data_IF_968866532749
#
_entry.id   IF_968866532749
#
_cell.length_a   1.000
_cell.length_b   1.000
_cell.length_c   1.000
_cell.angle_alpha   90.00
_cell.angle_beta   90.00
_cell.angle_gamma   90.00
#
_symmetry.space_group_name_H-M   'P 1'
#
loop_
_entity.id
_entity.type
_entity.pdbx_description
1 polymer ?
#
# COMPACT_ATOMS: atom_id res chain seq x y z
N UNK A 1 -6.07 11.51 32.26
CA UNK A 1 -5.24 11.22 30.46
C UNK A 1 -6.25 11.55 29.79
N UNK A 2 -6.13 12.42 29.16
CA UNK A 2 -6.77 13.35 27.89
C UNK A 2 -6.78 12.81 26.76
N UNK A 3 -7.67 12.30 26.12
CA UNK A 3 -7.22 11.68 24.71
C UNK A 3 -7.29 13.42 23.68
N UNK A 4 -5.87 12.57 23.61
CA UNK A 4 -5.75 13.71 22.03
C UNK A 4 -6.03 12.97 20.27
N UNK A 5 -7.43 13.00 20.31
CA UNK A 5 -7.68 12.61 19.16
C UNK A 5 -8.78 13.81 18.27
N UNK A 6 -7.85 14.26 17.79
CA UNK A 6 -8.28 15.91 17.19
C UNK A 6 -7.29 15.98 15.93
N UNK A 7 -7.38 16.03 14.92
CA UNK A 7 -6.37 16.16 13.73
C UNK A 7 -6.66 15.44 12.70
N UNK A 8 -7.79 14.92 11.90
CA UNK A 8 -7.81 14.54 10.49
C UNK A 8 -9.33 14.77 10.06
N UNK A 9 -10.03 16.15 10.28
CA UNK A 9 -10.77 16.06 9.50
C UNK A 9 -10.15 17.78 8.96
N UNK A 10 -10.14 17.76 7.87
CA UNK A 10 -10.41 19.39 7.10
C UNK A 10 -9.50 18.76 5.65
N UNK A 11 -9.28 18.03 5.09
CA UNK A 11 -9.12 18.59 3.42
C UNK A 11 -9.68 18.25 2.18
N UNK A 12 -11.17 18.46 2.05
CA UNK A 12 -11.86 18.38 0.69
C UNK A 12 -12.12 19.85 0.44
N UNK A 13 -11.59 20.40 -0.55
CA UNK A 13 -11.44 21.35 -1.64
C UNK A 13 -10.67 21.96 -2.19
N UNK A 14 -10.25 21.76 -2.83
CA UNK A 14 -10.21 22.78 -4.57
C UNK A 14 -9.64 21.68 -5.78
N UNK A 15 -10.79 21.70 -6.34
CA UNK A 15 -10.96 21.45 -8.17
C UNK A 15 -10.62 22.74 -8.65
N UNK A 16 -9.57 22.88 -9.63
CA UNK A 16 -9.52 24.60 -10.61
C UNK A 16 -8.59 23.81 -11.71
N UNK A 17 -9.26 23.17 -12.67
CA UNK A 17 -9.09 23.91 -14.04
C UNK A 17 -7.75 24.53 -14.36
N UNK A 18 -6.81 24.26 -15.23
CA UNK A 18 -6.25 25.32 -16.36
C UNK A 18 -6.17 24.56 -17.62
N UNK A 19 -6.42 25.34 -18.34
CA UNK A 19 -6.93 25.37 -19.35
C UNK A 19 -5.60 25.00 -20.45
N UNK A 20 -5.90 24.47 -21.68
CA UNK A 20 -4.76 24.06 -22.68
C UNK A 20 -4.44 25.39 -23.81
N UNK A 21 -3.15 24.91 -24.05
CA UNK A 21 -2.11 26.13 -24.66
C UNK A 21 -1.62 25.09 -25.90
N UNK A 22 -2.27 25.13 -27.10
CA UNK A 22 -1.65 25.07 -28.23
C UNK A 22 -0.92 26.02 -28.93
N UNK A 23 0.81 25.74 -29.26
CA UNK A 23 1.73 26.42 -29.94
C UNK A 23 1.71 25.72 -30.91
N UNK A 24 1.90 26.24 -32.20
CA UNK A 24 2.47 25.67 -33.58
C UNK A 24 3.55 26.43 -33.83
N UNK A 25 4.59 26.10 -33.82
CA UNK A 25 5.55 27.01 -34.59
C UNK A 25 6.55 25.70 -35.34
N UNK A 26 6.54 26.19 -36.61
CA UNK A 26 7.42 25.35 -37.57
C UNK A 26 8.72 26.77 -37.94
N UNK A 27 9.38 25.93 -38.27
CA UNK A 27 10.95 26.99 -38.58
C UNK A 27 12.17 25.99 -38.88
N UNK A 28 12.59 25.83 -39.97
CA UNK A 28 13.75 24.61 -40.79
C UNK A 28 14.91 25.54 -40.56
N UNK A 29 15.98 25.05 -39.79
CA UNK A 29 17.03 24.95 -41.23
C UNK A 29 18.24 23.83 -40.32
N UNK A 30 19.31 23.69 -41.63
CA UNK A 30 20.03 23.15 -41.08
C UNK A 30 21.32 23.66 -40.91
N UNK A 31 22.50 23.09 -39.69
CA UNK A 31 24.29 23.16 -40.36
C UNK A 31 24.20 22.22 -39.70
N UNK A 32 25.55 21.35 -40.64
CA UNK A 32 26.18 20.51 -40.53
C UNK A 32 27.50 20.31 -39.38
N UNK A 33 27.97 20.00 -38.97
CA UNK A 33 29.39 20.36 -38.60
C UNK A 33 29.71 19.54 -37.03
N UNK A 34 30.48 18.50 -36.75
CA UNK A 34 31.47 18.23 -35.61
C UNK A 34 30.18 17.67 -34.80
N UNK A 35 30.40 16.63 -34.50
CA UNK A 35 31.70 15.47 -34.45
C UNK A 35 31.74 15.01 -32.72
N UNK A 36 31.44 13.90 -32.34
CA UNK A 36 32.29 13.03 -31.52
C UNK A 36 33.16 13.69 -30.20
N UNK A 37 32.27 13.61 -29.21
CA UNK A 37 32.88 14.19 -27.75
C UNK A 37 31.61 14.29 -26.86
N UNK A 38 30.37 13.87 -27.09
CA UNK A 38 29.49 14.06 -25.69
C UNK A 38 28.83 12.62 -25.51
N UNK A 39 29.58 11.15 -25.68
CA UNK A 39 28.47 10.41 -25.17
C UNK A 39 29.35 10.02 -23.87
N UNK A 40 30.43 10.57 -22.98
CA UNK A 40 30.62 9.83 -21.83
C UNK A 40 30.11 11.21 -20.95
N UNK A 41 28.88 11.97 -21.11
CA UNK A 41 28.79 12.44 -19.69
C UNK A 41 27.60 12.15 -19.24
N UNK A 42 26.47 11.47 -20.14
CA UNK A 42 25.14 10.76 -20.20
C UNK A 42 24.75 9.78 -19.10
N UNK A 43 26.29 9.04 -19.23
CA UNK A 43 25.72 7.79 -18.22
C UNK A 43 25.64 8.13 -16.25
N UNK A 44 26.32 9.50 -15.73
CA UNK A 44 26.60 9.53 -14.55
C UNK A 44 25.65 10.27 -13.72
N UNK A 45 24.56 11.24 -15.06
CA UNK A 45 23.47 11.90 -14.64
C UNK A 45 22.28 10.99 -13.92
N UNK A 46 21.72 9.95 -14.57
CA UNK A 46 20.95 8.72 -13.92
C UNK A 46 21.04 8.18 -12.82
N UNK A 47 22.54 8.05 -12.23
CA UNK A 47 22.51 7.44 -10.81
C UNK A 47 22.49 8.40 -9.66
N UNK A 48 22.89 9.54 -9.72
CA UNK A 48 22.09 10.44 -9.00
C UNK A 48 20.71 11.07 -8.44
N UNK A 49 20.37 9.93 -9.18
CA UNK A 49 18.77 10.89 -9.47
C UNK A 49 18.32 9.71 -8.19
N UNK A 50 18.79 8.58 -8.69
CA UNK A 50 18.52 7.43 -8.11
C UNK A 50 18.51 7.63 -6.37
N UNK A 51 19.57 8.13 -6.24
CA UNK A 51 20.52 8.69 -4.63
C UNK A 51 19.32 9.46 -3.67
N UNK A 52 18.88 10.55 -4.67
CA UNK A 52 18.29 11.84 -4.23
C UNK A 52 16.66 11.04 -3.69
N UNK A 53 16.37 10.30 -3.99
CA UNK A 53 15.04 9.27 -3.69
C UNK A 53 14.68 8.33 -2.05
N UNK A 54 16.16 7.94 -2.08
CA UNK A 54 17.04 7.32 -0.75
C UNK A 54 16.71 7.77 0.64
N UNK A 55 15.87 7.11 1.18
CA UNK A 55 15.71 7.77 2.23
C UNK A 55 16.21 7.27 3.16
N UNK A 56 17.15 7.53 4.48
CA UNK A 56 17.81 7.17 5.47
C UNK A 56 16.62 6.28 6.47
N UNK A 57 16.80 5.10 6.93
CA UNK A 57 16.01 4.13 8.09
C UNK A 57 16.77 3.46 9.09
N UNK A 58 16.31 3.30 10.22
CA UNK A 58 16.89 3.14 11.14
C UNK A 58 16.57 1.11 10.95
N UNK A 59 17.72 0.71 11.61
CA UNK A 59 17.45 -1.04 11.52
C UNK A 59 15.91 -1.66 12.23
N UNK A 60 15.54 -0.59 13.33
CA UNK A 60 14.40 -0.92 13.60
C UNK A 60 12.80 -0.92 12.74
N UNK A 61 13.47 0.25 11.98
CA UNK A 61 11.86 0.87 11.22
C UNK A 61 11.83 -0.58 9.84
N UNK A 62 13.09 -0.75 9.69
CA UNK A 62 13.27 -1.95 8.63
C UNK A 62 13.20 -2.91 9.14
N UNK A 63 13.00 -3.62 10.19
CA UNK A 63 12.51 -4.54 10.93
C UNK A 63 10.80 -4.73 10.83
N UNK A 64 10.51 -3.56 11.29
CA UNK A 64 8.72 -3.48 11.45
C UNK A 64 8.58 -3.16 9.93
N UNK A 65 8.75 -2.96 8.71
CA UNK A 65 8.83 -2.97 7.41
C UNK A 65 8.85 -3.88 6.85
N UNK A 66 9.90 -5.02 7.23
CA UNK A 66 9.58 -6.60 6.98
C UNK A 66 8.69 -7.27 7.49
N UNK A 67 8.28 -6.82 8.94
CA UNK A 67 7.18 -7.21 9.67
C UNK A 67 5.69 -7.34 9.18
N UNK A 68 5.88 -5.69 8.76
CA UNK A 68 4.48 -5.45 8.31
C UNK A 68 4.28 -6.66 7.17
N UNK A 69 4.99 -6.30 6.04
CA UNK A 69 5.49 -7.21 4.59
C UNK A 69 4.88 -8.36 5.07
N UNK A 70 5.32 -9.50 5.75
CA UNK A 70 5.20 -10.89 6.02
C UNK A 70 3.96 -10.86 6.38
N UNK A 71 3.46 -10.11 7.52
CA UNK A 71 1.95 -9.69 8.04
C UNK A 71 1.06 -10.26 7.12
N UNK A 72 1.24 -8.96 5.98
CA UNK A 72 0.23 -8.40 5.11
C UNK A 72 0.16 -10.23 3.70
N UNK A 73 1.41 -10.44 3.63
CA UNK A 73 1.60 -12.22 3.12
C UNK A 73 0.59 -13.24 3.72
N UNK A 74 0.53 -13.21 4.74
CA UNK A 74 0.15 -14.10 5.37
C UNK A 74 -1.75 -14.24 5.98
N UNK A 75 -1.87 -13.06 5.92
CA UNK A 75 -3.53 -12.82 5.72
C UNK A 75 -3.44 -12.72 4.47
N UNK A 76 -2.69 -12.32 3.19
CA UNK A 76 -3.18 -12.56 1.93
C UNK A 76 -3.72 -14.23 1.51
N UNK A 77 -2.71 -14.82 1.73
CA UNK A 77 -2.80 -16.40 1.69
C UNK A 77 -3.76 -16.76 2.95
N UNK A 78 -4.02 -16.57 3.88
CA UNK A 78 -5.48 -16.75 4.49
C UNK A 78 -6.59 -16.17 3.92
N UNK A 79 -6.91 -14.92 2.85
CA UNK A 79 -7.67 -14.84 1.90
C UNK A 79 -8.32 -15.46 1.25
N UNK A 80 -7.31 -15.99 0.45
CA UNK A 80 -7.24 -17.14 -0.59
C UNK A 80 -7.73 -18.52 -0.07
N UNK A 81 -7.07 -18.75 1.00
CA UNK A 81 -7.63 -20.01 1.71
C UNK A 81 -8.84 -19.99 2.10
N UNK A 82 -9.43 -18.96 2.69
CA UNK A 82 -11.05 -18.85 2.91
C UNK A 82 -11.91 -18.70 1.52
N UNK A 83 -11.81 -18.22 0.79
CA UNK A 83 -11.91 -17.79 -0.65
C UNK A 83 -11.96 -19.09 -1.13
N UNK A 84 -11.22 -20.24 -1.14
CA UNK A 84 -11.36 -21.36 -1.52
C UNK A 84 -12.54 -22.41 -1.18
N UNK A 85 -11.94 -22.11 0.26
CA UNK A 85 -13.17 -22.90 1.10
C UNK A 85 -14.09 -22.23 1.36
N UNK A 86 -14.89 -21.19 1.20
CA UNK A 86 -16.41 -21.12 0.73
C UNK A 86 -17.27 -21.35 -0.62
N UNK A 87 -16.12 -21.31 -1.78
CA UNK A 87 -16.59 -21.24 -2.54
C UNK A 87 -16.63 -22.82 -3.26
N UNK A 88 -16.68 -23.93 -2.31
CA UNK A 88 -16.42 -25.56 -2.31
C UNK A 88 -18.27 -26.18 -2.23
N UNK A 89 -18.08 -27.04 -2.66
CA UNK A 89 -19.16 -28.07 -2.25
C UNK A 89 -19.43 -28.35 -0.90
N UNK A 90 -20.35 -27.94 0.21
CA UNK A 90 -20.23 -28.22 1.37
C UNK A 90 -19.45 -27.32 1.95
N UNK A 91 -19.66 -25.64 1.86
CA UNK A 91 -18.90 -24.46 2.62
C UNK A 91 -19.62 -25.06 3.88
N UNK A 92 -19.10 -24.82 4.90
CA UNK A 92 -18.80 -24.78 6.27
C UNK A 92 -18.50 -23.16 7.22
N UNK A 93 -19.78 -22.66 7.21
CA UNK A 93 -19.06 -20.84 7.82
C UNK A 93 -18.74 -21.18 9.12
N UNK A 94 -18.20 -22.24 9.65
CA UNK A 94 -17.60 -22.45 11.29
C UNK A 94 -15.84 -22.11 10.81
N UNK A 95 -15.61 -23.19 9.90
CA UNK A 95 -14.36 -22.76 9.14
C UNK A 95 -13.90 -21.34 8.53
N UNK A 96 -14.60 -20.84 8.30
CA UNK A 96 -14.57 -19.49 7.42
C UNK A 96 -14.74 -18.51 8.60
N UNK A 97 -15.38 -18.41 9.89
CA UNK A 97 -15.29 -17.65 10.91
C UNK A 97 -14.04 -17.72 11.49
N UNK A 98 -13.41 -19.07 11.79
CA UNK A 98 -11.92 -19.29 11.92
C UNK A 98 -10.62 -18.57 11.72
N UNK A 99 -11.23 -18.89 10.18
CA UNK A 99 -10.38 -18.23 9.34
C UNK A 99 -10.63 -16.50 9.40
N UNK A 100 -11.15 -15.69 9.17
CA UNK A 100 -12.11 -14.44 9.85
C UNK A 100 -10.97 -14.16 11.11
N UNK A 101 -11.11 -14.94 12.18
CA UNK A 101 -10.56 -14.46 13.27
C UNK A 101 -9.16 -14.55 13.44
N UNK A 102 -8.38 -15.26 12.33
CA UNK A 102 -6.88 -15.36 12.35
C UNK A 102 -6.59 -14.26 12.08
N UNK A 103 -7.48 -13.67 10.98
CA UNK A 103 -7.02 -12.43 9.91
C UNK A 103 -7.16 -11.51 11.01
N UNK A 104 -8.51 -11.20 12.02
CA UNK A 104 -8.18 -10.35 12.53
C UNK A 104 -7.17 -10.07 13.62
N UNK A 105 -6.65 -11.16 14.07
CA UNK A 105 -5.70 -11.00 15.03
C UNK A 105 -4.51 -11.07 14.20
N UNK A 106 -4.16 -11.48 13.57
CA UNK A 106 -2.79 -11.17 12.21
C UNK A 106 -3.23 -9.04 12.08
N UNK A 107 -4.37 -8.91 11.63
CA UNK A 107 -3.92 -7.62 11.00
C UNK A 107 -4.19 -6.73 12.34
N UNK A 108 -4.60 -6.68 13.46
CA UNK A 108 -4.39 -6.41 14.74
C UNK A 108 -2.70 -6.08 15.52
N UNK A 109 -2.31 -7.55 14.81
CA UNK A 109 -0.89 -7.30 15.11
C UNK A 109 0.11 -6.34 14.02
N UNK A 110 -0.37 -6.73 12.59
CA UNK A 110 0.30 -5.61 11.41
C UNK A 110 -0.53 -3.90 11.90
N UNK A 111 -1.38 -3.67 12.57
CA UNK A 111 -1.72 -2.50 12.76
C UNK A 111 -0.35 -2.19 13.86
N UNK A 112 -0.57 -2.35 14.90
CA UNK A 112 0.40 -1.83 15.71
C UNK A 112 2.03 -1.64 15.37
N UNK A 113 2.25 -2.75 14.36
CA UNK A 113 4.04 -2.70 13.77
C UNK A 113 3.64 -1.76 12.73
N UNK A 114 2.77 -1.09 11.82
CA UNK A 114 2.46 0.24 11.38
C UNK A 114 2.69 1.04 11.94
N UNK A 115 1.61 1.72 13.26
CA UNK A 115 1.62 2.43 14.11
C UNK A 115 3.23 2.56 15.10
N UNK A 116 3.92 1.84 15.63
CA UNK A 116 5.29 2.01 15.55
C UNK A 116 6.44 2.70 14.75
N UNK A 117 6.05 2.00 13.61
CA UNK A 117 6.65 2.44 12.29
C UNK A 117 6.32 4.32 12.00
N UNK A 118 5.57 4.60 11.93
CA UNK A 118 4.89 5.95 12.17
C UNK A 118 5.13 6.77 13.02
N UNK A 119 5.41 6.59 14.04
CA UNK A 119 5.52 6.68 15.22
C UNK A 119 7.66 7.39 14.84
N UNK A 120 8.33 6.47 14.65
CA UNK A 120 9.33 6.65 14.35
C UNK A 120 9.98 7.33 13.05
N UNK A 121 9.18 7.93 12.32
CA UNK A 121 8.98 8.12 11.46
C UNK A 121 9.60 10.39 11.20
N UNK A 122 10.83 10.42 10.81
CA UNK A 122 11.02 11.76 10.56
C UNK A 122 10.00 12.02 9.90
N UNK A 123 10.36 13.62 10.23
CA UNK A 123 9.52 15.02 8.59
C UNK A 123 9.98 14.66 7.31
N UNK A 124 11.23 14.47 6.61
CA UNK A 124 11.92 13.84 5.67
C UNK A 124 10.96 12.54 5.53
N UNK A 125 11.34 11.45 5.90
CA UNK A 125 10.73 10.22 5.88
C UNK A 125 8.68 10.19 5.59
N UNK A 126 8.23 11.27 6.37
CA UNK A 126 6.66 11.16 6.58
C UNK A 126 6.87 11.84 5.05
N UNK A 127 7.28 12.93 4.40
CA UNK A 127 6.93 13.69 3.31
C UNK A 127 7.73 12.45 2.34
N UNK A 128 8.31 11.65 2.05
CA UNK A 128 9.00 11.07 0.81
C UNK A 128 8.18 9.73 0.66
N UNK A 129 7.52 9.43 1.90
CA UNK A 129 6.38 8.20 2.07
C UNK A 129 4.93 8.51 2.11
N UNK A 130 4.43 9.62 2.09
CA UNK A 130 2.74 10.01 2.05
C UNK A 130 2.13 9.46 1.29
N UNK A 131 2.12 9.06 0.49
CA UNK A 131 1.64 8.67 -0.84
C UNK A 131 1.48 7.36 -0.45
N UNK A 132 2.71 6.66 -0.03
CA UNK A 132 2.16 5.23 0.34
C UNK A 132 1.74 4.92 1.46
N UNK A 133 2.45 6.00 2.36
CA UNK A 133 1.20 5.49 4.05
C UNK A 133 -0.45 6.13 3.38
N UNK A 134 -1.21 7.04 2.88
CA UNK A 134 -2.21 6.99 2.30
C UNK A 134 -2.97 6.36 1.91
N UNK A 135 -2.06 4.99 0.70
CA UNK A 135 -2.75 4.12 0.32
C UNK A 135 -2.73 2.93 1.18
N UNK A 136 -2.16 2.55 1.99
CA UNK A 136 -1.92 1.90 3.10
C UNK A 136 -3.01 1.86 4.41
N UNK A 137 -3.68 3.22 4.55
CA UNK A 137 -4.60 3.72 5.47
C UNK A 137 -5.79 3.64 4.50
N UNK A 138 -6.47 3.57 3.54
CA UNK A 138 -7.27 3.13 2.65
C UNK A 138 -7.14 2.01 1.87
N UNK A 139 -6.02 0.92 2.05
CA UNK A 139 -6.28 -0.50 2.19
C UNK A 139 -6.72 -1.01 3.56
N UNK A 140 -6.49 -0.54 4.57
CA UNK A 140 -6.97 -0.92 5.83
C UNK A 140 -8.39 -0.37 6.41
N UNK A 141 -8.71 0.25 5.70
CA UNK A 141 -9.89 0.43 5.74
C UNK A 141 -11.20 -0.26 5.06
N UNK A 142 -10.64 -0.54 4.28
CA UNK A 142 -11.21 -1.56 2.84
C UNK A 142 -11.55 -2.96 3.41
N UNK A 143 -10.16 -3.58 4.12
CA UNK A 143 -10.07 -5.29 4.48
C UNK A 143 -11.01 -4.80 6.20
N UNK A 144 -11.39 -3.64 6.77
CA UNK A 144 -12.52 -3.50 7.67
C UNK A 144 -13.54 -3.71 7.33
N UNK A 145 -13.68 -2.90 6.17
CA UNK A 145 -15.76 -2.84 5.45
C UNK A 145 -15.42 -4.49 4.76
N UNK A 146 -14.66 -5.14 4.36
CA UNK A 146 -14.80 -6.40 4.11
C UNK A 146 -15.11 -7.32 5.06
N UNK A 147 -14.48 -6.96 6.20
CA UNK A 147 -14.45 -8.06 7.54
C UNK A 147 -15.80 -7.80 7.75
N UNK A 148 -16.42 -6.74 8.28
CA UNK A 148 -17.39 -6.52 8.80
C UNK A 148 -19.08 -6.95 7.38
N UNK A 149 -18.53 -7.01 5.85
CA UNK A 149 -19.95 -7.74 5.03
C UNK A 149 -20.00 -9.12 5.38
N UNK A 150 -18.42 -9.75 5.50
CA UNK A 150 -18.41 -11.38 6.09
C UNK A 150 -18.63 -11.58 7.29
N UNK A 151 -18.65 -10.66 8.21
CA UNK A 151 -19.84 -10.95 9.68
C UNK A 151 -21.07 -11.15 9.25
N UNK A 152 -21.30 -9.77 8.58
CA UNK A 152 -23.11 -9.65 8.23
C UNK A 152 -23.47 -10.98 7.13
N UNK A 153 -22.96 -11.63 6.36
CA UNK A 153 -23.00 -13.04 5.38
C UNK A 153 -23.31 -13.93 6.14
N UNK A 154 -22.45 -13.86 6.84
CA UNK A 154 -22.04 -15.26 7.69
C UNK A 154 -23.32 -15.15 9.45
N UNK A 155 -23.81 -14.25 9.60
CA UNK A 155 -24.90 -14.15 10.26
C UNK A 155 -26.14 -14.36 9.62
N UNK A 156 -26.36 -15.06 8.79
CA UNK A 156 -27.22 -15.00 7.73
C UNK A 156 -28.06 -16.30 8.18
N UNK A 157 -29.02 -16.45 8.35
CA UNK A 157 -29.95 -18.18 8.40
C UNK A 157 -29.71 -19.07 7.57
N UNK A 158 -29.04 -18.65 6.17
CA UNK A 158 -28.59 -19.59 5.36
C UNK A 158 -27.77 -18.42 4.75
N UNK A 159 -26.54 -18.27 4.92
CA UNK A 159 -25.35 -18.18 4.69
C UNK A 159 -24.66 -18.48 3.16
N UNK A 160 -24.46 -17.63 2.17
CA UNK A 160 -24.03 -17.92 0.47
C UNK A 160 -22.29 -17.66 0.54
N UNK A 161 -22.01 -19.34 0.61
CA UNK A 161 -20.43 -19.33 0.41
C UNK A 161 -19.81 -18.47 -0.63
N UNK A 162 -20.55 -18.86 -1.93
CA UNK A 162 -20.37 -17.84 -3.35
C UNK A 162 -19.89 -16.36 -2.70
N UNK A 163 -20.92 -15.67 -1.59
CA UNK A 163 -20.61 -14.09 -1.33
C UNK A 163 -19.42 -14.27 -0.69
N UNK A 164 -19.27 -14.80 0.00
CA UNK A 164 -18.37 -15.10 1.41
C UNK A 164 -16.74 -15.44 0.43
N UNK A 165 -17.17 -15.82 -0.56
CA UNK A 165 -16.19 -16.26 -1.43
C UNK A 165 -15.19 -15.31 -1.91
N UNK A 166 -15.78 -14.56 -2.49
CA UNK A 166 -16.21 -13.07 -3.32
C UNK A 166 -15.05 -12.05 -2.48
N UNK A 167 -16.03 -12.21 -0.93
CA UNK A 167 -15.08 -11.31 -0.19
C UNK A 167 -14.15 -11.42 0.33
N UNK A 168 -13.48 -12.25 0.09
CA UNK A 168 -12.50 -13.25 0.88
C UNK A 168 -11.34 -12.94 -0.47
N UNK A 169 -12.05 -13.06 -1.74
CA UNK A 169 -10.99 -12.69 -3.05
C UNK A 169 -10.76 -11.33 -2.74
N UNK A 170 -11.62 -10.21 -2.58
CA UNK A 170 -11.43 -8.90 -2.39
C UNK A 170 -10.06 -8.33 -1.77
N UNK A 171 -10.39 -9.09 -0.47
CA UNK A 171 -9.28 -8.64 0.62
C UNK A 171 -8.46 -9.05 0.46
N UNK A 172 -8.00 -10.49 -0.88
CA UNK A 172 -7.03 -10.85 -0.86
C UNK A 172 -6.16 -9.72 -1.83
N UNK A 173 -6.99 -9.56 -2.68
CA UNK A 173 -6.97 -8.26 -3.96
C UNK A 173 -6.14 -7.22 -2.88
N UNK A 174 -6.99 -6.36 -1.86
CA UNK A 174 -6.51 -5.36 -1.32
C UNK A 174 -5.00 -5.43 -0.59
N UNK A 175 -4.73 -6.85 0.49
CA UNK A 175 -4.00 -6.83 0.74
C UNK A 175 -2.88 -7.23 -0.13
N UNK A 176 -2.68 -7.91 -1.10
CA UNK A 176 -1.74 -7.28 -2.34
C UNK A 176 -1.33 -5.98 -2.56
N UNK A 177 -2.34 -5.32 -2.94
CA UNK A 177 -2.14 -3.75 -2.84
C UNK A 177 -1.71 -3.24 -1.91
N UNK A 178 -1.91 -3.49 -0.45
CA UNK A 178 -0.97 -3.00 0.93
C UNK A 178 0.62 -3.63 0.57
N UNK A 179 0.49 -4.68 0.53
CA UNK A 179 1.74 -4.69 0.39
C UNK A 179 2.73 -4.47 -0.51
N UNK A 180 2.48 -4.49 -1.63
CA UNK A 180 2.70 -3.18 -2.62
C UNK A 180 3.49 -2.14 -2.19
N UNK A 181 2.95 -1.59 -1.65
CA UNK A 181 3.01 -0.28 -0.40
C UNK A 181 4.25 -0.03 0.38
N UNK A 182 4.09 -1.76 1.09
CA UNK A 182 5.42 -1.59 2.00
C UNK A 182 6.80 -1.66 0.74
N UNK A 183 6.48 -2.72 0.60
CA UNK A 183 7.89 -3.04 -0.90
C UNK A 183 8.11 -1.76 -1.32
N UNK A 184 7.43 -0.75 -1.41
CA UNK A 184 7.85 0.56 -1.94
C UNK A 184 8.53 1.46 -1.44
N UNK A 185 7.87 1.44 -0.48
CA UNK A 185 8.42 1.95 0.94
C UNK A 185 10.15 1.37 1.43
N UNK A 186 9.97 0.15 0.65
CA UNK A 186 11.33 -0.56 1.28
C UNK A 186 12.77 -0.74 0.63
N UNK A 187 12.31 -0.39 -0.97
CA UNK A 187 13.02 -0.11 -2.30
C UNK A 187 13.15 1.43 -1.87
N UNK A 188 12.95 2.18 -1.21
CA UNK A 188 13.41 3.84 -1.42
C UNK A 188 14.15 3.83 0.24
N UNK A 189 14.15 2.78 1.15
CA UNK A 189 15.07 2.80 2.16
C UNK A 189 16.73 2.42 1.88
N UNK A 190 17.69 3.57 2.57
CA UNK A 190 19.13 2.97 2.41
C UNK A 190 19.15 2.84 3.66
N UNK A 191 19.98 1.09 4.10
CA UNK A 191 20.80 1.27 5.71
C UNK A 191 21.96 1.98 5.71
N UNK A 192 21.82 3.13 7.17
CA UNK A 192 22.72 3.50 7.28
C UNK A 192 23.65 2.04 7.65
N UNK A 193 25.24 2.26 7.58
CA UNK A 193 26.34 1.47 7.00
C UNK A 193 26.75 1.20 9.19
#
# INVERSE_FOLDING_TARGET
MKYRYSIFAIMMLLAASVAWGQGKGKGSQAAKGQGQRQQQAGAQQGQGDKDRDRVRATAQQRDQLKNCDRSAEAIRNRARQMAKDAGRSGFNPDQVRRGQQQIREQLAAMNREHERLMQGLNKGQEQAFQAHLTNMERARERINTQLQAMDQELSRPQPEGKRVAEQARDMERTMNEWQKQYRAVQSKVVVEP
#
